data_IF_213313204037
#
_entry.id   IF_213313204037
#
_cell.length_a   1.000
_cell.length_b   1.000
_cell.length_c   1.000
_cell.angle_alpha   90.00
_cell.angle_beta   90.00
_cell.angle_gamma   90.00
#
_symmetry.space_group_name_H-M   'P 1'
#
loop_
_entity.id
_entity.type
_entity.pdbx_description
1 polymer ?
#
# COMPACT_ATOMS: atom_id res chain seq x y z
N UNK A 1 -16.39 20.28 12.29
CA UNK A 1 -15.67 19.06 11.81
C UNK A 1 -15.25 18.32 12.86
N UNK A 2 -15.14 17.02 11.75
CA UNK A 2 -14.38 15.85 12.82
C UNK A 2 -12.90 15.95 12.11
N UNK A 3 -11.91 15.57 12.81
CA UNK A 3 -10.65 15.54 12.81
C UNK A 3 -10.65 14.08 13.21
N UNK A 4 -10.04 12.83 12.55
CA UNK A 4 -9.26 11.88 12.99
C UNK A 4 -8.05 11.70 12.13
N UNK A 5 -7.31 11.45 12.17
CA UNK A 5 -6.01 11.18 11.86
C UNK A 5 -5.97 10.41 10.68
N UNK A 6 -6.61 8.75 10.62
CA UNK A 6 -6.40 8.00 9.52
C UNK A 6 -7.52 7.50 9.09
N UNK A 7 -8.32 7.54 7.85
CA UNK A 7 -9.45 7.13 6.99
C UNK A 7 -9.79 6.12 8.12
N UNK A 8 -9.44 4.52 8.05
CA UNK A 8 -9.37 3.43 8.80
C UNK A 8 -9.54 3.64 10.22
N UNK A 9 -8.81 4.58 11.21
CA UNK A 9 -9.31 5.03 12.26
C UNK A 9 -10.77 5.72 12.52
N UNK A 10 -10.63 6.60 11.52
CA UNK A 10 -12.12 6.97 11.13
C UNK A 10 -13.59 5.87 11.15
N UNK A 11 -13.43 5.32 10.18
CA UNK A 11 -14.61 3.95 10.41
C UNK A 11 -14.15 2.91 11.32
N UNK A 12 -12.95 3.04 12.04
CA UNK A 12 -12.90 1.94 12.67
C UNK A 12 -13.89 2.60 13.97
N UNK A 13 -13.70 4.25 14.19
CA UNK A 13 -14.52 4.71 15.41
C UNK A 13 -16.22 4.67 15.18
N UNK A 14 -16.45 4.87 13.82
CA UNK A 14 -17.85 4.66 13.54
C UNK A 14 -18.85 2.95 13.44
N UNK A 15 -17.26 1.87 13.68
CA UNK A 15 -18.02 0.39 13.71
C UNK A 15 -18.05 0.44 15.31
N UNK A 16 -17.05 1.06 16.18
CA UNK A 16 -16.88 1.05 17.68
C UNK A 16 -18.62 1.50 17.94
N UNK A 17 -18.82 2.73 17.34
CA UNK A 17 -20.05 3.89 17.69
C UNK A 17 -21.46 2.85 17.68
N UNK A 18 -21.25 1.65 16.43
CA UNK A 18 -22.43 1.13 15.68
C UNK A 18 -22.54 -0.14 17.07
N UNK A 19 -21.35 -0.83 17.48
CA UNK A 19 -21.17 -1.75 18.82
C UNK A 19 -21.80 -0.74 19.38
N UNK A 20 -21.24 -0.23 20.42
CA UNK A 20 -21.33 0.57 21.75
C UNK A 20 -22.93 1.22 21.73
N UNK A 21 -23.65 1.28 21.02
CA UNK A 21 -24.68 2.58 20.24
C UNK A 21 -25.15 2.87 21.74
N UNK A 22 -26.25 1.76 22.50
CA UNK A 22 -27.02 2.07 23.27
C UNK A 22 -26.42 1.89 24.68
N UNK A 23 -25.30 2.09 25.16
CA UNK A 23 -24.37 2.28 25.86
C UNK A 23 -24.22 3.61 25.55
N UNK A 24 -23.79 3.75 24.78
CA UNK A 24 -23.39 5.82 24.59
C UNK A 24 -24.66 6.40 23.98
N UNK A 25 -25.75 5.82 24.30
CA UNK A 25 -27.02 7.11 24.36
C UNK A 25 -27.80 7.02 25.75
N UNK A 26 -27.34 6.12 26.18
CA UNK A 26 -27.49 5.50 27.49
C UNK A 26 -26.91 6.57 28.88
N UNK A 27 -25.69 6.59 28.63
CA UNK A 27 -24.97 7.84 28.81
C UNK A 27 -25.08 9.39 29.04
N UNK A 28 -25.20 9.25 27.50
CA UNK A 28 -25.71 10.67 26.57
C UNK A 28 -27.05 11.19 27.65
N UNK A 29 -28.36 10.14 27.83
CA UNK A 29 -29.47 10.72 28.56
C UNK A 29 -29.37 10.42 30.15
N UNK A 30 -28.76 10.00 30.87
CA UNK A 30 -28.41 9.77 32.64
C UNK A 30 -27.28 10.44 32.88
N UNK A 31 -26.11 11.27 31.63
CA UNK A 31 -25.30 11.84 32.62
C UNK A 31 -24.26 10.80 33.09
N UNK A 32 -23.76 9.92 33.27
CA UNK A 32 -23.38 8.54 33.84
C UNK A 32 -22.34 8.19 32.86
N UNK A 33 -21.44 7.71 32.94
CA UNK A 33 -20.51 6.96 32.09
C UNK A 33 -20.61 5.66 32.89
N UNK A 34 -19.99 4.46 31.50
CA UNK A 34 -20.08 3.46 31.90
C UNK A 34 -18.74 3.23 33.04
N UNK A 35 -18.80 2.38 34.11
CA UNK A 35 -17.40 2.29 34.89
C UNK A 35 -15.87 1.60 33.88
N UNK A 36 -15.54 2.94 33.46
CA UNK A 36 -14.59 2.30 33.08
C UNK A 36 -12.83 3.04 33.92
N UNK A 37 -12.20 2.41 34.24
CA UNK A 37 -11.55 1.82 35.45
C UNK A 37 -10.21 3.91 35.08
N UNK A 38 -10.46 4.37 33.97
CA UNK A 38 -9.48 5.23 33.30
C UNK A 38 -10.05 6.60 34.07
N UNK A 39 -11.28 6.70 33.64
CA UNK A 39 -12.00 8.08 33.68
C UNK A 39 -12.28 8.92 35.32
N UNK A 40 -11.36 9.73 35.10
CA UNK A 40 -11.10 10.14 37.00
C UNK A 40 -12.96 11.28 36.94
N UNK A 41 -13.28 12.07 35.92
CA UNK A 41 -14.33 12.88 36.23
C UNK A 41 -15.84 12.19 35.18
N UNK A 42 -16.41 11.78 36.00
CA UNK A 42 -17.31 10.44 35.12
C UNK A 42 -18.79 11.30 34.72
N UNK A 43 -19.14 12.96 35.30
CA UNK A 43 -20.59 13.52 35.01
C UNK A 43 -20.48 14.56 34.32
N UNK A 44 -20.94 14.31 33.11
CA UNK A 44 -21.80 15.52 32.50
C UNK A 44 -22.99 15.75 32.31
N UNK A 45 -23.77 17.02 32.08
CA UNK A 45 -25.41 17.11 32.58
C UNK A 45 -25.79 15.99 31.52
N UNK A 46 -27.29 15.48 32.34
CA UNK A 46 -28.23 15.18 31.56
C UNK A 46 -28.77 15.14 29.98
N UNK A 47 -28.70 14.91 28.85
CA UNK A 47 -29.42 15.09 27.61
C UNK A 47 -30.33 13.92 27.13
N UNK A 48 -31.32 14.12 27.62
CA UNK A 48 -32.51 12.91 27.71
C UNK A 48 -33.45 13.41 26.06
N UNK A 49 -33.73 14.68 25.72
CA UNK A 49 -33.79 15.04 23.85
C UNK A 49 -32.91 14.63 23.06
N UNK A 50 -31.79 14.74 23.48
CA UNK A 50 -30.90 14.63 22.77
C UNK A 50 -30.60 12.84 22.16
N UNK A 51 -30.56 12.11 23.44
CA UNK A 51 -30.43 10.94 23.56
C UNK A 51 -31.60 10.08 22.49
N UNK A 52 -33.16 10.79 22.70
CA UNK A 52 -34.06 10.22 22.01
C UNK A 52 -34.04 10.69 20.77
N UNK A 53 -33.27 11.87 20.19
CA UNK A 53 -33.06 12.41 19.05
C UNK A 53 -32.05 11.54 18.02
N UNK A 54 -31.13 10.93 18.87
CA UNK A 54 -30.18 9.43 18.39
C UNK A 54 -30.78 8.56 18.18
N UNK A 55 -31.76 8.22 19.28
CA UNK A 55 -32.27 6.43 19.30
C UNK A 55 -32.78 7.01 17.79
N UNK A 56 -33.53 7.84 17.34
CA UNK A 56 -34.27 8.02 16.21
C UNK A 56 -33.41 7.86 14.67
N UNK A 57 -32.67 7.76 15.03
CA UNK A 57 -31.11 8.16 13.94
C UNK A 57 -30.96 6.87 13.96
N UNK A 58 -30.74 5.59 14.74
CA UNK A 58 -30.49 4.83 15.16
C UNK A 58 -28.72 4.33 14.79
N UNK A 59 -27.81 2.87 14.65
CA UNK A 59 -26.78 2.96 14.24
C UNK A 59 -26.90 2.96 12.95
N UNK A 60 -25.32 3.30 13.00
CA UNK A 60 -24.57 3.39 11.32
C UNK A 60 -24.88 2.26 10.40
N UNK A 61 -24.93 1.28 10.57
CA UNK A 61 -25.17 0.31 9.58
C UNK A 61 -25.07 0.76 8.23
N UNK A 62 -25.71 0.81 7.50
CA UNK A 62 -25.35 0.97 5.83
C UNK A 62 -26.23 1.73 5.22
N UNK A 63 -26.36 3.00 6.45
CA UNK A 63 -27.00 4.38 6.23
C UNK A 63 -25.81 5.43 5.27
N UNK A 64 -26.30 5.55 4.44
CA UNK A 64 -25.26 7.05 3.65
C UNK A 64 -25.67 8.32 4.33
N UNK A 65 -24.52 9.26 4.82
CA UNK A 65 -24.62 9.97 5.48
C UNK A 65 -24.96 10.52 6.67
N UNK A 66 -24.95 9.27 7.48
CA UNK A 66 -25.08 9.15 9.02
C UNK A 66 -24.40 9.77 9.77
N UNK A 67 -22.94 10.12 9.60
CA UNK A 67 -22.56 11.32 10.33
C UNK A 67 -23.13 12.85 10.39
N UNK A 68 -23.73 12.85 9.24
CA UNK A 68 -24.66 14.44 9.59
C UNK A 68 -26.01 14.48 10.03
N UNK A 69 -26.08 13.00 10.02
CA UNK A 69 -27.57 12.63 11.20
C UNK A 69 -26.80 12.96 12.44
N UNK A 70 -25.92 12.72 13.01
CA UNK A 70 -25.78 12.67 13.96
C UNK A 70 -24.58 14.20 14.64
N UNK A 71 -24.11 14.49 13.63
CA UNK A 71 -23.68 16.31 13.94
C UNK A 71 -24.21 17.02 12.27
N UNK A 72 -25.76 17.57 12.70
CA UNK A 72 -25.93 18.03 11.76
C UNK A 72 -24.82 19.58 10.84
N UNK A 73 -24.63 19.72 11.82
CA UNK A 73 -23.34 20.84 11.11
C UNK A 73 -22.19 20.58 10.43
N UNK A 74 -21.89 19.22 10.61
CA UNK A 74 -21.00 18.80 9.84
C UNK A 74 -20.77 19.18 8.45
N UNK A 75 -20.10 19.74 8.13
CA UNK A 75 -19.26 20.46 6.75
C UNK A 75 -18.08 20.10 6.37
N UNK A 76 -17.07 19.83 7.23
CA UNK A 76 -15.54 18.89 6.45
C UNK A 76 -15.43 17.89 7.51
N UNK A 77 -14.39 16.92 7.15
CA UNK A 77 -13.47 15.92 7.55
C UNK A 77 -11.99 16.04 7.31
N UNK A 78 -10.70 16.36 8.65
CA UNK A 78 -10.19 16.03 8.33
C UNK A 78 -9.39 14.80 8.47
N UNK A 79 -8.96 13.48 7.58
CA UNK A 79 -8.27 12.34 7.62
C UNK A 79 -7.00 12.43 6.40
N UNK A 80 -6.01 11.59 6.84
CA UNK A 80 -5.16 10.73 6.20
C UNK A 80 -5.75 10.00 5.08
N UNK A 81 -5.61 9.86 3.52
CA UNK A 81 -6.73 9.28 2.46
C UNK A 81 -5.87 8.65 1.55
N UNK A 82 -4.47 8.82 1.50
CA UNK A 82 -3.94 9.03 0.32
C UNK A 82 -3.18 7.04 1.21
N UNK A 83 -2.14 7.15 0.58
CA UNK A 83 -1.41 5.34 0.10
C UNK A 83 -2.72 4.29 0.19
N UNK A 84 -1.95 3.66 1.69
CA UNK A 84 -2.94 2.64 1.99
C UNK A 84 -3.92 2.84 2.43
N UNK A 85 -4.52 4.04 3.18
CA UNK A 85 -5.41 4.73 4.12
C UNK A 85 -6.44 5.37 2.93
N UNK A 86 -6.28 5.02 1.51
CA UNK A 86 -6.77 5.23 0.59
C UNK A 86 -7.93 4.32 0.18
N UNK A 87 -7.66 3.25 1.13
CA UNK A 87 -8.63 1.68 1.27
C UNK A 87 -9.84 2.28 1.66
N UNK A 88 -10.02 3.09 2.74
CA UNK A 88 -11.45 3.63 3.43
C UNK A 88 -11.68 4.28 3.32
N UNK A 89 -11.60 5.30 2.22
CA UNK A 89 -12.10 6.34 1.78
C UNK A 89 -13.47 6.29 0.96
N UNK A 90 -13.80 5.28 0.34
CA UNK A 90 -15.61 4.92 0.05
C UNK A 90 -16.11 5.09 1.15
N UNK A 91 -15.67 4.19 1.87
CA UNK A 91 -16.64 3.52 2.56
C UNK A 91 -16.48 5.16 3.93
N UNK A 92 -15.66 6.08 4.34
CA UNK A 92 -16.11 7.22 5.11
C UNK A 92 -16.69 7.98 4.44
N UNK A 93 -16.53 8.26 3.11
CA UNK A 93 -17.39 9.11 2.34
C UNK A 93 -18.65 8.89 2.54
N UNK A 94 -18.80 7.66 2.00
CA UNK A 94 -20.05 6.40 2.53
C UNK A 94 -21.17 7.72 3.66
N UNK A 95 -20.30 7.57 4.64
CA UNK A 95 -20.87 7.62 6.28
C UNK A 95 -21.00 9.12 6.42
N UNK A 96 -20.18 9.85 5.65
CA UNK A 96 -19.94 11.46 5.38
C UNK A 96 -20.86 11.77 4.30
N UNK A 97 -21.43 11.58 3.91
CA UNK A 97 -22.25 11.78 2.87
C UNK A 97 -21.60 13.19 1.49
N UNK A 98 -22.28 13.26 0.81
CA UNK A 98 -21.88 13.99 -0.74
C UNK A 98 -21.96 15.30 -0.08
N UNK A 99 -22.23 16.42 0.81
CA UNK A 99 -22.40 17.65 1.06
C UNK A 99 -21.02 17.84 2.28
N UNK A 100 -20.69 16.94 2.73
CA UNK A 100 -19.26 17.03 3.34
C UNK A 100 -17.78 16.89 2.65
N UNK A 101 -16.98 17.64 3.05
CA UNK A 101 -15.76 17.81 2.93
C UNK A 101 -14.90 16.55 3.47
N UNK A 102 -14.30 15.91 2.58
CA UNK A 102 -13.43 14.74 3.10
C UNK A 102 -11.76 15.34 2.41
N UNK A 103 -10.73 15.98 3.21
CA UNK A 103 -9.63 17.03 3.31
C UNK A 103 -8.34 15.86 3.66
N UNK A 104 -7.33 16.39 3.32
CA UNK A 104 -6.53 15.80 3.58
C UNK A 104 -5.61 16.15 4.87
N UNK A 105 -4.93 15.80 5.84
CA UNK A 105 -4.01 16.48 6.56
C UNK A 105 -2.77 17.29 6.13
N UNK A 106 -2.27 16.69 4.99
CA UNK A 106 -1.23 17.23 4.46
C UNK A 106 -0.17 16.04 4.52
N UNK A 107 1.26 16.40 3.84
CA UNK A 107 2.39 15.17 4.59
C UNK A 107 3.23 15.60 5.06
N UNK A 108 3.04 15.07 6.30
CA UNK A 108 3.75 15.30 7.51
C UNK A 108 4.46 13.75 8.20
N UNK A 109 5.49 13.77 8.60
CA UNK A 109 6.11 12.24 9.35
C UNK A 109 6.84 12.99 10.84
N UNK A 110 7.22 12.60 11.31
CA UNK A 110 7.96 12.51 12.58
C UNK A 110 9.53 13.15 12.30
N UNK A 111 9.71 12.92 11.71
CA UNK A 111 10.88 13.47 10.87
C UNK A 111 10.80 14.58 10.47
N UNK A 112 9.72 14.74 9.36
CA UNK A 112 10.08 16.71 8.96
C UNK A 112 8.60 16.67 8.59
N UNK A 113 7.93 18.01 8.45
CA UNK A 113 6.76 18.42 7.93
C UNK A 113 7.38 18.64 6.28
N UNK A 114 6.68 17.58 5.51
CA UNK A 114 6.83 17.63 4.01
C UNK A 114 6.42 18.93 3.14
N UNK A 115 5.14 18.68 3.36
CA UNK A 115 4.02 19.16 2.09
C UNK A 115 2.72 19.63 2.77
N UNK A 116 1.83 20.76 2.36
CA UNK A 116 0.68 21.14 2.82
C UNK A 116 -0.37 20.82 1.70
N UNK A 117 -1.90 20.86 2.01
CA UNK A 117 -2.57 19.84 1.08
C UNK A 117 -2.85 21.30 -0.28
N UNK A 118 -2.49 20.69 -1.40
CA UNK A 118 -2.85 21.83 -2.52
C UNK A 118 -4.53 22.00 -3.16
N UNK A 119 -5.01 20.55 -3.17
CA UNK A 119 -6.00 20.59 -3.59
C UNK A 119 -6.76 19.96 -2.52
N UNK A 120 -7.93 20.50 -2.15
CA UNK A 120 -8.41 20.00 -1.32
C UNK A 120 -9.69 19.18 -1.40
N UNK A 121 -9.93 18.83 -3.05
CA UNK A 121 -11.02 18.21 -3.19
C UNK A 121 -9.71 16.44 -3.62
N UNK A 122 -8.66 16.50 -3.52
CA UNK A 122 -7.70 15.74 -4.17
C UNK A 122 -6.68 15.46 -2.35
N UNK A 123 -7.02 13.81 -2.13
CA UNK A 123 -6.58 13.33 -0.54
C UNK A 123 -5.34 13.26 -0.81
N UNK A 124 -4.67 13.20 -1.80
CA UNK A 124 -3.04 12.94 -2.15
C UNK A 124 -2.35 13.61 -3.28
N UNK A 125 -2.91 15.14 -2.99
CA UNK A 125 -2.54 16.27 -4.03
C UNK A 125 -1.34 17.03 -2.69
N UNK A 126 -0.18 17.49 -2.84
CA UNK A 126 0.62 18.27 -2.10
C UNK A 126 1.10 18.99 -2.41
N UNK A 127 1.73 20.37 -1.65
CA UNK A 127 2.47 21.39 -2.40
C UNK A 127 3.61 21.62 -1.61
N UNK A 128 4.54 21.12 -1.29
CA UNK A 128 5.77 21.15 -1.08
C UNK A 128 6.06 22.24 0.08
N UNK A 129 6.14 22.57 1.21
CA UNK A 129 5.50 23.54 2.17
C UNK A 129 6.92 23.70 3.84
N UNK A 130 7.90 22.71 3.15
CA UNK A 130 8.49 22.34 4.59
C UNK A 130 9.67 23.54 4.18
N UNK A 131 10.12 24.45 5.75
CA UNK A 131 11.31 25.07 6.23
C UNK A 131 12.22 24.08 5.69
N UNK A 132 12.77 23.08 6.00
CA UNK A 132 13.67 22.33 5.62
C UNK A 132 14.10 22.24 4.12
N UNK A 133 15.70 21.50 4.22
CA UNK A 133 16.34 21.28 2.43
C UNK A 133 15.78 19.74 2.42
N UNK A 134 14.56 19.67 1.61
CA UNK A 134 14.12 18.18 0.78
C UNK A 134 15.10 18.26 -0.57
N UNK A 135 15.09 16.83 -0.43
CA UNK A 135 16.03 16.76 -1.88
C UNK A 135 15.08 15.20 -2.54
N UNK A 136 14.82 15.20 -3.71
CA UNK A 136 14.15 13.85 -4.34
C UNK A 136 15.29 13.39 -4.87
N UNK A 137 15.90 11.88 -4.39
CA UNK A 137 16.29 10.89 -4.84
C UNK A 137 15.66 9.67 -5.82
N UNK A 138 15.98 9.56 -7.29
CA UNK A 138 15.45 9.43 -8.00
C UNK A 138 16.05 7.57 -7.80
N UNK A 139 14.02 7.29 -7.63
CA UNK A 139 14.54 5.48 -7.34
C UNK A 139 15.03 4.48 -8.46
N UNK A 140 15.24 4.92 -9.56
CA UNK A 140 15.48 4.13 -10.92
C UNK A 140 17.27 4.14 -10.93
N UNK A 141 17.67 5.40 -11.09
CA UNK A 141 18.97 5.80 -11.08
C UNK A 141 20.07 5.07 -9.79
N UNK A 142 20.78 4.21 -10.02
CA UNK A 142 21.90 3.82 -9.26
C UNK A 142 22.63 5.32 -8.47
N UNK A 143 23.22 5.77 -9.53
CA UNK A 143 23.81 6.62 -8.80
C UNK A 143 23.30 7.35 -7.33
N UNK A 144 23.45 7.88 -6.63
CA UNK A 144 22.66 8.46 -5.29
C UNK A 144 23.02 10.05 -5.38
N UNK A 145 22.60 10.57 -6.36
CA UNK A 145 22.64 11.82 -7.16
C UNK A 145 21.09 12.40 -6.94
N UNK A 146 20.91 12.63 -5.79
CA UNK A 146 19.50 13.99 -5.23
C UNK A 146 19.27 15.01 -6.23
N UNK A 147 18.68 15.45 -6.69
CA UNK A 147 18.16 17.01 -7.22
C UNK A 147 16.99 17.60 -6.10
N UNK A 148 17.11 18.89 -6.07
CA UNK A 148 16.41 20.03 -5.42
C UNK A 148 14.70 20.41 -5.75
N UNK A 149 15.53 20.21 -7.52
CA UNK A 149 14.37 20.56 -8.70
C UNK A 149 14.58 19.11 -9.26
N UNK A 150 13.29 18.18 -9.08
CA UNK A 150 13.60 17.20 -9.82
C UNK A 150 12.26 17.04 -11.12
N UNK A 151 12.50 16.11 -11.93
CA UNK A 151 11.88 16.42 -13.61
C UNK A 151 10.38 16.14 -12.75
N UNK A 152 9.19 16.46 -13.73
CA UNK A 152 7.85 16.08 -13.41
C UNK A 152 7.78 14.04 -14.55
N UNK A 153 6.51 13.97 -13.45
CA UNK A 153 6.32 12.49 -14.14
C UNK A 153 6.93 11.54 -13.30
N UNK A 154 7.98 11.62 -12.82
CA UNK A 154 8.74 10.68 -12.08
C UNK A 154 9.02 10.00 -10.19
N UNK A 155 9.42 8.93 -10.23
CA UNK A 155 9.16 9.05 -8.52
C UNK A 155 10.44 9.27 -8.37
N UNK A 156 10.53 9.29 -7.08
CA UNK A 156 11.76 9.62 -5.80
C UNK A 156 11.42 9.63 -4.38
N UNK A 157 12.22 8.96 -3.75
CA UNK A 157 12.52 9.28 -2.27
C UNK A 157 13.06 10.24 -1.74
N UNK A 158 11.89 11.10 -1.46
CA UNK A 158 12.31 12.53 -0.22
C UNK A 158 13.69 12.03 0.59
N UNK A 159 14.65 12.93 0.70
CA UNK A 159 15.71 13.21 1.43
C UNK A 159 15.58 14.68 2.16
N UNK A 160 15.58 14.37 3.38
CA UNK A 160 15.26 15.75 4.34
C UNK A 160 17.07 15.96 5.02
N UNK A 161 17.04 17.56 4.86
CA UNK A 161 18.04 18.09 5.95
C UNK A 161 17.50 19.16 6.77
N UNK A 162 17.39 18.54 8.06
CA UNK A 162 16.26 19.53 8.82
C UNK A 162 17.05 20.10 10.31
N UNK A 163 16.18 21.13 10.33
CA UNK A 163 16.75 22.36 11.24
C UNK A 163 16.82 21.48 12.99
N UNK A 164 16.19 20.25 13.06
CA UNK A 164 16.90 19.46 14.38
C UNK A 164 17.58 18.08 14.33
N UNK A 165 18.35 18.29 13.11
CA UNK A 165 19.79 17.67 13.28
C UNK A 165 19.59 16.25 12.42
N UNK A 166 18.66 16.57 11.39
CA UNK A 166 19.02 15.31 10.28
C UNK A 166 19.60 15.78 9.06
N UNK A 167 20.35 15.07 8.69
CA UNK A 167 20.85 15.55 7.67
C UNK A 167 21.28 13.73 6.56
N UNK A 168 20.55 15.45 5.83
CA UNK A 168 20.67 13.69 4.08
C UNK A 168 19.54 12.68 4.64
N UNK A 169 18.87 12.73 5.46
CA UNK A 169 17.74 11.88 6.36
C UNK A 169 16.94 11.25 5.01
N UNK A 170 17.18 9.79 4.45
CA UNK A 170 15.83 9.54 3.73
C UNK A 170 14.92 8.81 4.27
N UNK A 171 14.31 9.85 4.06
CA UNK A 171 12.86 9.41 4.76
C UNK A 171 12.04 8.04 4.15
N UNK A 172 12.46 7.31 3.10
CA UNK A 172 11.88 6.39 2.76
C UNK A 172 10.22 6.39 2.19
N UNK A 173 10.20 7.35 2.43
CA UNK A 173 8.62 7.93 1.51
C UNK A 173 8.95 8.18 -0.06
N UNK A 174 8.31 7.96 -0.79
CA UNK A 174 8.49 7.78 -2.55
C UNK A 174 7.62 8.72 -3.03
N UNK A 175 7.20 9.42 -3.46
CA UNK A 175 6.08 10.52 -4.22
C UNK A 175 6.62 10.75 -5.52
N UNK A 176 5.68 11.12 -6.68
CA UNK A 176 6.07 11.62 -7.99
C UNK A 176 5.75 13.41 -7.96
N UNK A 177 6.52 13.31 -8.78
CA UNK A 177 6.53 14.94 -9.08
C UNK A 177 4.96 14.84 -10.22
N UNK A 178 4.15 15.64 -9.66
CA UNK A 178 3.27 16.26 -10.44
C UNK A 178 3.00 17.43 -11.26
N UNK A 179 3.81 18.32 -11.15
CA UNK A 179 4.36 19.55 -11.16
C UNK A 179 4.53 20.83 -10.61
N UNK A 180 4.85 22.19 -10.77
CA UNK A 180 5.19 23.10 -9.51
C UNK A 180 3.88 24.24 -9.78
N UNK A 181 3.84 24.88 -8.43
CA UNK A 181 2.93 25.83 -8.39
C UNK A 181 3.03 26.96 -9.08
N UNK A 182 2.60 27.29 -9.63
CA UNK A 182 2.84 29.10 -10.91
C UNK A 182 2.96 30.03 -10.05
N UNK A 183 2.86 29.92 -8.63
CA UNK A 183 3.05 31.27 -7.79
C UNK A 183 4.02 31.47 -7.05
N UNK A 184 4.86 30.47 -6.82
CA UNK A 184 6.27 30.38 -6.38
C UNK A 184 7.19 29.25 -6.68
N UNK A 185 6.93 28.73 -7.69
CA UNK A 185 7.20 27.24 -8.59
C UNK A 185 7.68 26.02 -6.86
N UNK A 186 7.12 26.09 -6.15
CA UNK A 186 7.25 25.23 -5.31
C UNK A 186 6.57 23.84 -6.29
N UNK A 187 7.34 23.03 -5.70
CA UNK A 187 7.02 21.47 -6.48
C UNK A 187 5.31 21.05 -5.38
N UNK A 188 5.02 20.52 -6.85
CA UNK A 188 3.42 19.75 -6.26
C UNK A 188 3.71 17.98 -6.25
N UNK A 189 3.31 17.60 -5.35
CA UNK A 189 3.66 16.34 -5.40
C UNK A 189 2.40 15.37 -4.50
N UNK A 190 2.57 13.82 -5.49
CA UNK A 190 1.55 12.97 -4.64
C UNK A 190 2.75 12.07 -3.99
N UNK A 191 1.79 11.01 -3.03
CA UNK A 191 2.45 10.35 -2.46
C UNK A 191 2.18 9.08 -2.66
N UNK A 192 3.09 8.23 -3.47
CA UNK A 192 3.17 7.35 -3.88
C UNK A 192 3.26 6.18 -2.66
N UNK A 193 4.10 5.59 -1.94
CA UNK A 193 3.93 4.61 -0.97
C UNK A 193 5.45 4.95 0.20
N UNK A 194 5.76 3.42 0.60
CA UNK A 194 7.04 3.42 1.14
C UNK A 194 8.33 2.79 0.02
N UNK A 195 9.25 3.05 0.25
CA UNK A 195 10.63 2.71 -0.65
C UNK A 195 10.37 0.66 0.22
N UNK A 196 10.25 0.50 1.43
CA UNK A 196 10.58 -1.02 1.69
C UNK A 196 9.55 -1.62 1.06
N UNK A 197 8.28 -1.27 0.87
CA UNK A 197 6.90 -1.42 0.37
C UNK A 197 7.30 -2.38 -1.29
N UNK A 198 7.44 -1.06 -2.07
CA UNK A 198 7.29 -1.00 -3.38
C UNK A 198 8.64 -1.46 -4.11
N UNK A 199 8.42 -2.77 -4.97
CA UNK A 199 10.11 -2.97 -5.86
C UNK A 199 10.02 -2.02 -6.56
N UNK A 200 10.87 -1.57 -7.19
CA UNK A 200 11.19 -1.21 -8.72
C UNK A 200 11.63 -1.75 -9.31
N UNK A 201 11.21 -1.86 -10.62
CA UNK A 201 12.05 -2.72 -12.01
C UNK A 201 11.23 -2.50 -13.32
N UNK A 202 12.36 -1.80 -14.05
CA UNK A 202 12.36 -2.39 -15.38
C UNK A 202 11.67 -1.03 -15.84
N UNK A 203 11.86 0.63 -14.40
CA UNK A 203 11.44 2.12 -14.50
C UNK A 203 9.74 2.08 -14.33
N UNK A 204 9.20 1.35 -13.31
CA UNK A 204 7.98 1.15 -13.25
C UNK A 204 7.75 0.85 -11.66
N UNK A 205 7.21 0.87 -10.96
CA UNK A 205 6.68 0.23 -9.49
C UNK A 205 5.56 -0.88 -9.88
N UNK A 206 6.32 -2.54 -9.07
CA UNK A 206 6.10 -3.54 -9.17
C UNK A 206 5.27 -3.80 -7.78
N UNK A 207 4.18 -3.85 -7.75
CA UNK A 207 3.09 -4.46 -6.87
C UNK A 207 2.89 -5.86 -6.76
N UNK A 208 2.17 -6.23 -6.05
CA UNK A 208 1.73 -7.80 -5.08
C UNK A 208 0.58 -7.92 -5.96
N UNK A 209 -0.46 -7.06 -6.43
CA UNK A 209 -1.22 -7.08 -7.82
C UNK A 209 -0.06 -7.47 -9.30
N UNK A 210 0.70 -6.69 -9.87
CA UNK A 210 1.30 -7.37 -11.01
C UNK A 210 1.73 -8.28 -10.81
N UNK A 211 2.49 -8.59 -9.80
CA UNK A 211 3.16 -9.47 -9.79
C UNK A 211 2.03 -11.11 -9.95
N UNK A 212 1.06 -11.29 -8.76
CA UNK A 212 -0.22 -12.27 -8.68
C UNK A 212 -0.62 -12.14 -9.99
N UNK A 213 -1.02 -11.29 -10.61
CA UNK A 213 -1.89 -10.86 -12.43
C UNK A 213 -1.12 -11.43 -12.99
N UNK A 214 -0.15 -11.34 -13.35
CA UNK A 214 0.88 -11.90 -14.40
C UNK A 214 1.23 -13.41 -14.37
N UNK A 215 1.27 -13.82 -12.74
CA UNK A 215 1.62 -15.33 -13.29
C UNK A 215 0.21 -16.25 -13.26
N UNK A 216 -0.69 -15.36 -12.99
CA UNK A 216 -1.94 -16.14 -13.11
C UNK A 216 -2.60 -16.29 -14.57
N UNK A 217 -1.74 -15.59 -15.62
CA UNK A 217 -2.37 -15.06 -17.02
C UNK A 217 -1.16 -16.37 -17.67
N UNK A 218 -0.40 -17.34 -17.17
CA UNK A 218 0.25 -18.07 -17.82
C UNK A 218 0.14 -19.13 -17.30
N UNK A 219 -1.02 -19.12 -16.59
CA UNK A 219 -1.68 -20.65 -16.23
C UNK A 219 -1.72 -21.90 -17.62
N UNK A 220 -2.40 -20.98 -18.38
CA UNK A 220 -2.78 -22.01 -19.76
C UNK A 220 -1.72 -22.08 -20.66
N UNK A 221 -0.29 -21.92 -20.15
CA UNK A 221 0.98 -22.11 -21.32
C UNK A 221 1.68 -22.82 -20.09
N UNK A 222 1.74 -22.68 -19.32
CA UNK A 222 2.61 -23.45 -17.75
C UNK A 222 1.68 -24.49 -17.00
N UNK A 223 1.21 -24.87 -16.56
CA UNK A 223 0.26 -25.70 -15.43
C UNK A 223 -0.75 -25.07 -14.93
N UNK A 224 -1.89 -25.29 -14.31
CA UNK A 224 -2.93 -25.09 -13.56
C UNK A 224 -1.45 -25.14 -11.99
N UNK A 225 -1.71 -23.76 -11.23
CA UNK A 225 -0.84 -22.93 -10.32
C UNK A 225 -1.69 -23.48 -9.06
N UNK A 226 -1.12 -24.25 -8.49
CA UNK A 226 -1.52 -24.29 -6.75
C UNK A 226 -0.76 -22.68 -5.87
N UNK A 227 0.28 -22.64 -5.53
CA UNK A 227 0.49 -21.80 -4.90
C UNK A 227 2.03 -20.92 -5.62
N UNK A 228 2.32 -19.88 -4.92
CA UNK A 228 3.39 -19.20 -5.86
C UNK A 228 3.88 -18.30 -4.53
N UNK A 229 5.51 -17.82 -4.90
CA UNK A 229 5.84 -16.92 -4.41
C UNK A 229 6.97 -15.88 -5.59
N UNK A 230 7.10 -15.08 -5.27
CA UNK A 230 7.70 -14.49 -6.02
C UNK A 230 9.84 -13.95 -5.66
N UNK A 231 10.85 -13.92 -5.94
CA UNK A 231 11.82 -13.33 -5.74
C UNK A 231 12.72 -12.21 -6.61
N UNK A 232 13.44 -11.21 -5.69
CA UNK A 232 14.38 -10.41 -6.65
C UNK A 232 15.57 -11.36 -7.16
N UNK A 233 15.83 -11.96 -8.59
CA UNK A 233 16.63 -12.68 -8.84
C UNK A 233 17.99 -11.49 -9.56
N UNK A 234 19.15 -11.44 -9.25
CA UNK A 234 20.38 -10.39 -9.22
C UNK A 234 21.04 -11.56 -9.69
N UNK A 235 21.07 -12.71 -9.78
CA UNK A 235 22.53 -13.29 -10.28
C UNK A 235 23.07 -13.37 -11.74
N UNK A 236 22.66 -12.79 -12.41
CA UNK A 236 22.95 -12.42 -14.09
C UNK A 236 23.58 -11.15 -13.66
N UNK A 237 23.62 -10.44 -13.01
CA UNK A 237 24.06 -8.46 -12.82
C UNK A 237 22.93 -7.89 -13.19
N UNK A 238 22.05 -8.31 -13.42
CA UNK A 238 20.80 -7.25 -13.75
C UNK A 238 19.89 -7.48 -13.00
N UNK A 239 19.14 -6.97 -11.94
CA UNK A 239 18.06 -7.62 -11.26
C UNK A 239 16.66 -8.35 -12.00
N UNK A 240 15.83 -9.26 -11.70
CA UNK A 240 15.09 -9.81 -12.84
C UNK A 240 14.20 -10.34 -11.31
N UNK A 241 12.46 -11.01 -11.87
CA UNK A 241 12.25 -11.51 -11.03
C UNK A 241 11.94 -13.37 -11.78
N UNK A 242 11.96 -14.02 -10.34
CA UNK A 242 12.01 -15.29 -10.47
C UNK A 242 10.55 -15.70 -9.47
N UNK A 243 9.77 -16.47 -10.51
CA UNK A 243 8.37 -17.00 -9.47
C UNK A 243 9.02 -18.22 -9.34
N UNK A 244 8.39 -18.38 -7.96
CA UNK A 244 8.74 -19.94 -7.10
C UNK A 244 7.52 -20.44 -7.52
N UNK A 245 7.12 -21.31 -8.32
CA UNK A 245 5.84 -21.80 -8.20
C UNK A 245 5.62 -23.20 -7.74
N UNK A 246 4.24 -23.82 -7.42
CA UNK A 246 4.11 -25.29 -7.18
C UNK A 246 2.80 -25.23 -8.08
N UNK A 247 2.50 -26.38 -9.16
CA UNK A 247 2.00 -26.16 -9.77
C UNK A 247 0.90 -27.78 -10.00
N UNK A 248 -0.28 -28.17 -9.96
CA UNK A 248 -0.94 -29.34 -9.79
C UNK A 248 -1.14 -30.01 -11.31
N UNK A 249 -0.64 -31.48 -11.52
CA UNK A 249 -0.03 -31.80 -12.21
C UNK A 249 1.12 -31.79 -13.50
N UNK A 250 1.05 -32.31 -14.85
CA UNK A 250 2.48 -32.14 -15.77
C UNK A 250 2.59 -31.03 -16.18
N UNK A 251 4.08 -30.20 -16.22
CA UNK A 251 3.61 -29.08 -17.45
C UNK A 251 3.22 -29.41 -18.78
N UNK A 252 2.38 -27.99 -19.06
CA UNK A 252 2.13 -28.21 -20.84
C UNK A 252 3.47 -28.02 -21.38
N UNK A 253 3.29 -28.71 -23.20
CA UNK A 253 4.38 -29.19 -23.53
C UNK A 253 4.85 -27.66 -24.30
N UNK A 254 4.24 -26.64 -24.07
CA UNK A 254 4.84 -25.64 -24.71
C UNK A 254 5.47 -24.37 -22.57
N UNK A 255 5.67 -24.98 -21.93
CA UNK A 255 6.33 -24.78 -20.29
C UNK A 255 7.27 -24.03 -20.62
N UNK A 256 7.91 -24.01 -21.82
CA UNK A 256 9.11 -23.22 -21.66
C UNK A 256 8.90 -21.66 -22.98
N UNK A 257 7.61 -21.35 -23.24
CA UNK A 257 7.76 -20.18 -23.49
C UNK A 257 6.82 -19.31 -22.20
N UNK A 258 6.89 -19.94 -20.79
CA UNK A 258 5.89 -19.12 -20.24
C UNK A 258 6.37 -18.24 -19.77
N UNK A 259 7.98 -18.32 -19.64
CA UNK A 259 9.06 -16.55 -18.93
C UNK A 259 8.59 -15.48 -19.96
N UNK A 260 8.23 -15.95 -21.06
CA UNK A 260 8.67 -14.79 -22.23
C UNK A 260 7.12 -14.13 -22.31
N UNK A 261 5.87 -14.96 -22.17
CA UNK A 261 4.59 -14.97 -21.49
C UNK A 261 4.33 -13.77 -20.53
N UNK A 262 5.03 -14.48 -19.63
CA UNK A 262 5.10 -13.81 -18.26
C UNK A 262 5.82 -12.34 -18.46
N UNK A 263 6.65 -12.10 -19.40
CA UNK A 263 7.35 -10.70 -19.23
C UNK A 263 6.38 -9.83 -19.97
N UNK A 264 6.03 -10.27 -20.98
CA UNK A 264 4.62 -9.95 -21.60
C UNK A 264 3.24 -8.85 -21.01
N UNK A 265 2.90 -9.97 -19.81
CA UNK A 265 2.49 -9.35 -19.24
C UNK A 265 2.49 -8.74 -18.15
N UNK A 266 3.50 -8.65 -17.62
CA UNK A 266 4.51 -7.57 -16.71
C UNK A 266 4.03 -6.46 -17.23
N UNK A 267 4.59 -6.65 -18.22
CA UNK A 267 4.99 -4.91 -18.74
C UNK A 267 3.31 -4.29 -19.49
N UNK A 268 2.68 -5.27 -19.99
CA UNK A 268 1.33 -4.93 -20.32
C UNK A 268 0.59 -4.42 -19.03
N UNK A 269 0.95 -5.11 -17.74
CA UNK A 269 -0.04 -4.77 -16.61
C UNK A 269 0.62 -3.06 -15.91
N UNK A 270 2.02 -2.66 -16.21
CA UNK A 270 2.53 -1.71 -15.83
C UNK A 270 3.19 -0.81 -17.09
N UNK A 271 2.31 -0.16 -17.77
CA UNK A 271 2.74 0.79 -18.69
C UNK A 271 4.17 1.56 -18.32
N UNK A 272 4.68 1.93 -17.19
CA UNK A 272 6.12 2.50 -16.53
C UNK A 272 6.87 1.36 -17.28
N UNK A 273 6.81 0.49 -17.15
CA UNK A 273 8.10 -1.17 -17.54
C UNK A 273 8.09 -0.60 -18.90
N UNK A 274 9.84 -0.39 -18.89
CA UNK A 274 10.12 -0.40 -20.25
C UNK A 274 10.45 -1.86 -20.97
N UNK A 275 9.95 -2.61 -21.57
CA UNK A 275 9.71 -4.13 -22.01
C UNK A 275 11.56 -4.32 -22.69
N UNK A 276 12.43 -3.26 -22.55
CA UNK A 276 13.81 -3.18 -23.27
C UNK A 276 14.48 -3.66 -22.10
N UNK A 277 14.25 -2.57 -21.11
CA UNK A 277 15.08 -2.77 -19.57
C UNK A 277 14.47 -4.06 -18.57
N UNK A 278 13.62 -4.70 -18.80
CA UNK A 278 12.94 -5.50 -18.31
C UNK A 278 13.10 -6.79 -18.52
N UNK A 279 14.36 -7.30 -17.95
CA UNK A 279 14.78 -8.86 -17.93
C UNK A 279 13.64 -9.90 -18.01
N UNK A 280 13.70 -10.98 -18.74
CA UNK A 280 12.95 -11.84 -18.83
C UNK A 280 12.94 -12.53 -17.04
N UNK A 281 11.65 -12.74 -16.58
CA UNK A 281 11.64 -13.05 -15.46
C UNK A 281 11.44 -14.56 -15.53
N UNK A 282 12.42 -15.52 -14.39
CA UNK A 282 12.71 -16.96 -14.70
C UNK A 282 11.39 -17.75 -13.85
N UNK A 283 10.94 -19.13 -13.93
CA UNK A 283 9.52 -19.53 -13.30
C UNK A 283 10.30 -20.98 -12.73
N UNK A 284 10.81 -21.00 -11.49
CA UNK A 284 10.98 -22.02 -11.41
C UNK A 284 9.96 -23.09 -10.29
N UNK A 285 9.79 -24.26 -10.75
CA UNK A 285 8.94 -25.05 -10.35
C UNK A 285 9.33 -25.87 -9.43
N UNK A 286 8.47 -25.89 -7.95
CA UNK A 286 9.14 -27.04 -6.88
C UNK A 286 8.33 -27.88 -6.68
N UNK A 287 9.02 -28.67 -6.13
CA UNK A 287 8.47 -29.98 -5.43
C UNK A 287 6.98 -29.77 -4.81
N UNK A 288 6.26 -30.65 -5.36
CA UNK A 288 4.74 -30.72 -4.68
C UNK A 288 5.05 -30.68 -3.25
N UNK A 289 4.30 -30.00 -2.16
CA UNK A 289 3.50 -29.92 -1.11
C UNK A 289 4.81 -28.66 -0.45
N UNK A 290 5.86 -28.22 -0.96
CA UNK A 290 6.93 -27.28 -0.71
C UNK A 290 6.34 -26.03 0.07
N UNK A 291 4.80 -25.39 -0.19
CA UNK A 291 4.80 -24.29 0.57
C UNK A 291 4.07 -24.91 1.93
N UNK A 292 3.47 -26.41 1.85
CA UNK A 292 2.69 -26.71 2.96
C UNK A 292 4.06 -26.95 3.87
N UNK A 293 5.27 -27.09 3.78
CA UNK A 293 6.35 -27.63 4.56
C UNK A 293 7.23 -26.36 4.86
N UNK A 294 6.84 -25.33 4.11
CA UNK A 294 7.53 -23.71 4.30
C UNK A 294 6.64 -23.27 5.36
N UNK A 295 5.42 -23.38 5.81
CA UNK A 295 4.69 -22.42 6.41
C UNK A 295 4.85 -22.99 8.18
N UNK A 296 5.32 -24.76 7.98
CA UNK A 296 5.62 -25.29 8.64
C UNK A 296 6.67 -25.00 9.31
N UNK A 297 7.28 -24.90 8.78
CA UNK A 297 9.44 -24.61 8.99
C UNK A 297 9.28 -22.91 9.75
N UNK A 298 8.72 -22.30 8.98
CA UNK A 298 8.40 -20.21 9.54
C UNK A 298 7.41 -20.62 11.18
N UNK A 299 6.59 -21.96 10.91
CA UNK A 299 5.97 -21.53 12.76
C UNK A 299 7.06 -21.76 13.61
N UNK A 300 8.00 -23.20 13.00
CA UNK A 300 8.90 -23.86 14.23
C UNK A 300 10.07 -22.30 14.24
N UNK A 301 10.50 -21.53 13.13
CA UNK A 301 11.33 -20.57 13.41
C UNK A 301 10.80 -19.05 13.76
N UNK A 302 9.40 -18.87 14.30
CA UNK A 302 8.94 -17.68 14.32
C UNK A 302 7.99 -17.73 15.79
N UNK A 303 7.98 -19.15 16.44
CA UNK A 303 7.28 -19.80 17.49
C UNK A 303 5.94 -18.90 17.56
N UNK A 304 5.71 -18.93 16.02
CA UNK A 304 3.77 -18.24 15.95
C UNK A 304 3.03 -19.04 15.80
N UNK A 305 1.84 -18.64 16.02
CA UNK A 305 0.54 -19.51 16.08
C UNK A 305 0.24 -20.05 14.72
N UNK A 306 -0.28 -21.41 14.58
CA UNK A 306 -0.19 -22.13 13.74
C UNK A 306 -0.78 -21.65 12.39
N UNK A 307 -2.11 -20.88 12.45
CA UNK A 307 -2.85 -19.77 11.79
C UNK A 307 -2.20 -18.70 11.10
N UNK A 308 -1.05 -18.49 11.40
CA UNK A 308 0.01 -16.96 10.93
C UNK A 308 1.16 -17.22 10.24
N UNK A 309 1.09 -18.04 9.77
CA UNK A 309 2.06 -18.43 8.79
C UNK A 309 1.77 -18.72 7.28
N UNK A 310 1.92 -16.97 6.49
CA UNK A 310 1.35 -17.21 5.09
C UNK A 310 2.68 -16.43 4.53
N UNK A 311 2.66 -17.46 2.93
CA UNK A 311 3.66 -17.26 2.37
C UNK A 311 3.54 -16.00 1.49
N UNK A 312 4.35 -14.60 1.49
CA UNK A 312 4.51 -13.63 0.96
C UNK A 312 4.66 -13.70 -0.58
N UNK A 313 3.47 -12.53 -1.32
CA UNK A 313 3.85 -12.41 -2.61
C UNK A 313 4.96 -12.43 -2.95
N UNK A 314 6.12 -11.50 -2.63
CA UNK A 314 7.26 -11.21 -2.95
C UNK A 314 8.06 -11.64 -1.37
N UNK A 315 9.12 -12.72 -1.65
CA UNK A 315 9.73 -12.76 -0.39
C UNK A 315 10.96 -12.30 -0.35
N UNK A 316 10.99 -11.46 0.90
CA UNK A 316 12.83 -10.60 0.79
C UNK A 316 13.78 -11.28 2.31
N UNK A 317 12.87 -11.86 2.74
CA UNK A 317 13.57 -12.73 4.16
C UNK A 317 14.84 -13.79 3.80
N UNK A 318 16.33 -13.85 3.62
CA UNK A 318 17.20 -14.06 2.86
C UNK A 318 17.53 -16.02 3.53
N UNK A 319 16.94 -16.01 4.54
CA UNK A 319 16.56 -17.61 4.92
C UNK A 319 15.35 -18.22 4.64
N UNK A 320 14.70 -17.41 4.18
CA UNK A 320 12.96 -18.51 3.38
C UNK A 320 13.43 -18.68 1.88
N UNK A 321 14.42 -17.43 1.11
CA UNK A 321 15.04 -17.80 -0.06
C UNK A 321 15.78 -19.06 -0.72
N UNK A 322 16.68 -19.21 0.35
CA UNK A 322 17.74 -19.84 0.59
C UNK A 322 16.84 -21.32 0.39
N UNK A 323 16.07 -21.34 2.00
CA UNK A 323 15.22 -22.67 1.98
C UNK A 323 14.14 -23.62 1.01
N UNK A 324 13.42 -21.94 -0.07
CA UNK A 324 12.70 -22.42 -1.17
C UNK A 324 13.71 -22.91 -2.44
N UNK A 325 14.88 -22.30 -2.61
CA UNK A 325 15.61 -22.24 -3.73
C UNK A 325 15.64 -23.68 -3.89
N UNK A 326 16.34 -24.35 -2.49
CA UNK A 326 16.79 -25.59 -2.51
C UNK A 326 15.94 -26.88 -2.48
N UNK A 327 14.25 -26.45 -2.89
CA UNK A 327 13.39 -27.25 -3.19
C UNK A 327 13.04 -27.50 -4.85
N UNK A 328 13.69 -26.61 -5.69
CA UNK A 328 13.18 -26.23 -6.62
C UNK A 328 13.86 -27.67 -7.64
N UNK A 329 12.68 -28.05 -8.43
CA UNK A 329 13.24 -28.96 -9.51
C UNK A 329 13.25 -28.54 -10.59
N UNK A 330 12.90 -27.50 -11.20
CA UNK A 330 13.07 -27.42 -12.91
C UNK A 330 12.87 -25.67 -12.92
N UNK A 331 13.99 -25.16 -13.72
CA UNK A 331 13.88 -23.97 -14.33
C UNK A 331 13.43 -24.11 -15.19
N UNK A 332 12.72 -22.91 -15.79
CA UNK A 332 12.50 -22.67 -16.91
C UNK A 332 12.40 -20.83 -17.18
N UNK A 333 13.54 -20.92 -18.16
CA UNK A 333 14.48 -19.65 -19.13
C UNK A 333 13.99 -19.23 -19.80
N UNK A 334 13.96 -18.21 -20.50
CA UNK A 334 13.73 -17.54 -21.98
C UNK A 334 15.14 -18.51 -22.50
N UNK A 335 14.87 -19.06 -24.16
CA UNK A 335 15.69 -19.69 -24.99
C UNK A 335 16.05 -18.75 -25.78
N UNK A 336 17.86 -18.58 -25.67
CA UNK A 336 18.42 -17.22 -25.90
C UNK A 336 18.52 -17.64 -27.93
N UNK A 337 18.13 -18.51 -27.92
CA UNK A 337 18.17 -18.26 -29.74
C UNK A 337 16.81 -17.71 -29.85
N UNK A 338 16.10 -17.17 -29.57
CA UNK A 338 14.83 -16.40 -30.62
C UNK A 338 14.88 -14.76 -30.89
N UNK A 339 15.96 -14.33 -30.50
CA UNK A 339 16.39 -12.85 -30.79
C UNK A 339 16.96 -12.77 -31.81
N UNK A 340 16.98 -13.64 -32.70
CA UNK A 340 18.22 -13.59 -34.03
C UNK A 340 16.35 -12.74 -35.71
N UNK A 341 16.22 -11.63 -35.44
CA UNK A 341 15.86 -11.30 -36.10
C UNK A 341 16.56 -11.07 -37.76
N UNK A 342 16.79 -11.86 -38.14
CA UNK A 342 17.64 -11.96 -39.53
C UNK A 342 16.56 -11.12 -40.25
N UNK A 343 17.17 -9.70 -41.28
CA UNK A 343 15.82 -8.74 -41.71
C UNK A 343 17.14 -7.78 -41.87
#
# INVERSE_FOLDING_TARGET
MIFIIFTTSAVDMIRYMEEEWETLIASIETGELPPWDEIKEPHFPPRPERAAQLRAVGKAADQAGWLVKIWPMLKSAISIGSGVFSVAVPKLRFYLGPDVQLRSLGFLTSEAHVASVYDPSDLNLFKVSSQDLIEYLDVVKEDNVSSIVPPIGKHYEIVCTTRDGLWRYRLGDIVEIAGFDPTDGSPIIRYFGRRNVITWMAGGALTEQHITAAILAVQDTLAPIVEFTAIIDSHSGIPTLAYLVEVHGELHPEATKAPMKLHGELCRLNEEFDPQRMQVPTIRVLEPGTFGEYRQWRIEVTNSGSGQAKVPVLMWDNSAREWMLARVRRELTADPNTGALQG
#
